data_IF_979518299371
#
_entry.id   IF_979518299371
#
_cell.length_a   1.000
_cell.length_b   1.000
_cell.length_c   1.000
_cell.angle_alpha   90.00
_cell.angle_beta   90.00
_cell.angle_gamma   90.00
#
_symmetry.space_group_name_H-M   'P 1'
#
loop_
_entity.id
_entity.type
_entity.pdbx_description
1 polymer ?
#
# COMPACT_ATOMS: atom_id res chain seq x y z
N UNK A 1 -14.94 -11.46 23.32
CA UNK A 1 -16.13 -11.57 21.95
C UNK A 1 -16.93 -12.92 22.09
N UNK A 2 -18.17 -12.93 22.23
CA UNK A 2 -18.70 -14.49 22.45
C UNK A 2 -18.07 -15.54 21.26
N UNK A 3 -18.07 -16.60 21.60
CA UNK A 3 -17.69 -17.59 20.91
C UNK A 3 -18.68 -17.81 19.99
N UNK A 4 -18.44 -17.51 18.39
CA UNK A 4 -19.77 -17.98 17.83
C UNK A 4 -20.16 -16.84 16.53
N UNK A 5 -19.83 -15.57 16.85
CA UNK A 5 -20.28 -14.45 15.94
C UNK A 5 -19.50 -14.33 14.72
N UNK A 6 -19.97 -14.18 13.85
CA UNK A 6 -18.87 -13.72 12.70
C UNK A 6 -19.53 -12.09 12.15
N UNK A 7 -18.52 -11.39 11.37
CA UNK A 7 -18.66 -10.16 10.81
C UNK A 7 -18.78 -10.72 9.69
N UNK A 8 -19.56 -10.17 8.67
CA UNK A 8 -19.61 -10.68 7.32
C UNK A 8 -19.03 -8.70 6.69
N UNK A 9 -18.41 -9.14 5.59
CA UNK A 9 -17.81 -7.59 5.06
C UNK A 9 -18.08 -8.23 3.54
N UNK A 10 -18.53 -6.84 2.95
CA UNK A 10 -19.07 -6.93 1.24
C UNK A 10 -18.15 -6.16 0.67
N UNK A 11 -17.06 -6.02 -0.29
CA UNK A 11 -16.96 -4.47 -0.93
C UNK A 11 -17.04 -4.48 -2.08
N UNK A 12 -18.15 -4.06 -2.60
CA UNK A 12 -18.71 -3.67 -4.18
C UNK A 12 -17.29 -3.33 -4.68
N UNK A 13 -17.43 -4.30 -5.99
CA UNK A 13 -16.41 -3.69 -6.64
C UNK A 13 -16.38 -3.87 -8.28
N UNK A 14 -16.62 -3.03 -9.17
CA UNK A 14 -17.21 -3.52 -10.98
C UNK A 14 -16.31 -5.00 -11.22
N UNK A 15 -15.22 -5.66 -10.95
CA UNK A 15 -15.24 -6.57 -11.54
C UNK A 15 -14.46 -7.33 -9.96
N UNK A 16 -14.77 -7.95 -9.16
CA UNK A 16 -14.25 -8.98 -8.07
C UNK A 16 -13.12 -9.62 -9.09
N UNK A 17 -11.99 -9.79 -8.38
CA UNK A 17 -10.67 -10.69 -9.09
C UNK A 17 -11.15 -11.86 -8.09
N UNK A 18 -10.88 -12.93 -8.87
CA UNK A 18 -10.97 -14.21 -8.49
C UNK A 18 -9.81 -14.83 -7.98
N UNK A 19 -8.84 -14.44 -8.20
CA UNK A 19 -7.80 -14.92 -7.37
C UNK A 19 -7.27 -14.09 -6.33
N UNK A 20 -8.29 -13.34 -5.83
CA UNK A 20 -7.88 -12.23 -4.38
C UNK A 20 -7.98 -13.35 -3.39
N UNK A 21 -6.98 -13.17 -2.58
CA UNK A 21 -6.79 -13.88 -0.92
C UNK A 21 -7.25 -12.65 -0.05
N UNK A 22 -7.49 -13.34 1.20
CA UNK A 22 -7.69 -12.36 2.55
C UNK A 22 -6.46 -12.81 3.37
N UNK A 23 -6.00 -11.30 3.73
CA UNK A 23 -4.38 -10.98 4.40
C UNK A 23 -5.30 -10.34 5.80
N UNK A 24 -4.58 -10.73 6.81
CA UNK A 24 -4.70 -9.97 7.83
C UNK A 24 -3.50 -9.47 8.26
N UNK A 25 -3.78 -8.18 9.05
CA UNK A 25 -2.26 -7.33 9.39
C UNK A 25 -1.89 -7.53 10.90
N UNK A 26 -1.26 -8.30 11.44
CA UNK A 26 -0.55 -7.95 12.46
C UNK A 26 0.29 -7.03 12.76
N UNK A 27 0.29 -6.34 13.69
CA UNK A 27 1.54 -5.51 14.11
C UNK A 27 2.18 -5.78 14.84
N UNK A 28 3.47 -5.84 14.39
CA UNK A 28 4.58 -6.19 15.29
C UNK A 28 5.18 -5.04 16.41
N UNK A 29 6.21 -5.07 17.23
CA UNK A 29 6.49 -4.49 18.41
C UNK A 29 7.25 -3.22 18.24
N UNK A 30 7.33 -2.54 16.95
CA UNK A 30 7.91 -1.71 16.37
C UNK A 30 6.05 -0.87 15.60
N UNK A 31 5.15 -1.21 15.43
CA UNK A 31 3.57 -1.03 15.26
C UNK A 31 3.67 -1.17 13.29
N UNK A 32 4.59 -1.79 12.76
CA UNK A 32 4.52 -2.00 11.33
C UNK A 32 3.18 -3.70 11.34
N UNK A 33 2.80 -3.74 10.18
CA UNK A 33 1.35 -4.13 9.94
C UNK A 33 2.30 -5.59 8.74
N UNK A 34 2.45 -6.39 9.46
CA UNK A 34 2.81 -7.93 8.91
C UNK A 34 1.76 -8.02 8.02
N UNK A 35 1.42 -8.41 6.74
CA UNK A 35 -0.05 -8.79 5.87
C UNK A 35 0.27 -10.57 5.71
N UNK A 36 -0.23 -11.08 6.94
CA UNK A 36 -0.06 -13.19 6.23
C UNK A 36 -1.67 -13.18 5.42
N UNK A 37 -1.36 -14.38 4.64
CA UNK A 37 -2.45 -15.00 4.01
C UNK A 37 -3.07 -15.58 5.20
N UNK A 38 -4.26 -15.61 4.95
CA UNK A 38 -5.35 -16.15 5.96
C UNK A 38 -6.67 -16.91 5.12
N UNK A 39 -6.22 -17.10 3.81
CA UNK A 39 -7.60 -18.17 2.67
C UNK A 39 -7.47 -19.85 3.34
N UNK A 40 -6.63 -20.22 4.53
CA UNK A 40 -7.09 -21.26 5.22
C UNK A 40 -8.50 -21.32 5.52
N UNK A 41 -8.84 -20.24 6.13
CA UNK A 41 -10.38 -20.30 6.70
C UNK A 41 -11.41 -19.85 6.44
N UNK A 42 -11.60 -19.06 5.12
CA UNK A 42 -12.70 -18.46 4.65
C UNK A 42 -12.27 -17.66 3.49
N UNK A 43 -12.18 -18.35 2.38
CA UNK A 43 -11.66 -17.62 0.94
C UNK A 43 -12.60 -16.32 0.85
N UNK A 44 -11.86 -15.26 0.13
CA UNK A 44 -13.13 -14.17 -0.76
C UNK A 44 -13.71 -15.06 -1.68
N UNK A 45 -15.06 -14.92 -1.66
CA UNK A 45 -16.37 -15.03 -1.99
C UNK A 45 -16.45 -13.98 -3.31
N UNK A 46 -16.75 -14.35 -4.68
CA UNK A 46 -17.26 -13.66 -5.60
C UNK A 46 -19.11 -13.83 -5.19
N UNK A 47 -19.74 -12.66 -4.64
CA UNK A 47 -21.21 -12.49 -4.84
C UNK A 47 -21.96 -11.22 -5.40
N UNK A 48 -23.05 -11.27 -5.78
CA UNK A 48 -23.58 -10.05 -6.05
C UNK A 48 -24.16 -9.05 -5.01
N UNK A 49 -24.03 -7.66 -4.89
CA UNK A 49 -24.26 -6.58 -3.67
C UNK A 49 -25.33 -5.58 -4.27
N UNK A 50 -26.41 -5.06 -3.94
CA UNK A 50 -26.92 -4.04 -4.43
C UNK A 50 -26.58 -2.76 -3.99
N UNK A 51 -25.88 -2.16 -4.96
CA UNK A 51 -25.36 -0.83 -4.39
C UNK A 51 -26.37 0.62 -4.56
N UNK A 52 -26.70 0.83 -3.43
CA UNK A 52 -28.00 1.55 -2.56
C UNK A 52 -27.73 3.31 -3.60
N UNK A 53 -26.57 4.09 -3.84
CA UNK A 53 -26.26 4.65 -4.06
C UNK A 53 -26.69 4.86 -5.79
N UNK A 54 -25.85 3.77 -6.70
CA UNK A 54 -26.15 3.48 -7.22
C UNK A 54 -27.56 2.78 -8.55
N UNK A 55 -28.52 2.54 -7.53
CA UNK A 55 -29.28 1.60 -7.58
C UNK A 55 -29.01 0.39 -8.91
N UNK A 56 -28.10 -0.10 -8.45
CA UNK A 56 -27.62 -1.68 -9.13
C UNK A 56 -26.94 -2.40 -8.73
N UNK A 57 -27.21 -3.85 -9.27
CA UNK A 57 -26.33 -4.62 -9.04
C UNK A 57 -24.45 -4.80 -9.28
N UNK A 58 -24.00 -5.25 -7.98
CA UNK A 58 -22.61 -5.17 -8.52
C UNK A 58 -21.90 -5.90 -7.89
N UNK A 59 -21.12 -6.94 -8.62
CA UNK A 59 -19.85 -7.77 -8.31
C UNK A 59 -19.38 -6.88 -6.77
N UNK A 60 -19.15 -8.36 -5.72
CA UNK A 60 -18.21 -7.91 -4.51
C UNK A 60 -17.32 -8.98 -4.26
N UNK A 61 -16.05 -8.62 -3.38
CA UNK A 61 -15.40 -9.26 -2.26
C UNK A 61 -16.41 -9.41 -1.17
N UNK A 62 -17.03 -10.99 -0.75
CA UNK A 62 -17.30 -11.40 0.50
C UNK A 62 -16.61 -12.25 1.31
N UNK A 63 -16.60 -11.72 2.42
CA UNK A 63 -15.75 -12.49 3.76
C UNK A 63 -16.58 -12.57 4.99
N UNK A 64 -16.25 -13.76 5.71
CA UNK A 64 -16.55 -13.98 7.09
C UNK A 64 -15.47 -13.86 8.09
N UNK A 65 -15.20 -12.92 9.45
CA UNK A 65 -14.51 -13.33 10.49
C UNK A 65 -14.83 -13.40 11.62
N UNK A 66 -14.01 -14.07 12.64
CA UNK A 66 -14.68 -14.56 14.05
C UNK A 66 -13.44 -13.20 14.55
N UNK A 67 -12.52 -12.89 14.12
CA UNK A 67 -11.73 -11.70 15.13
C UNK A 67 -12.03 -10.31 14.56
N UNK A 68 -10.97 -9.22 15.02
CA UNK A 68 -11.08 -7.95 14.97
C UNK A 68 -10.02 -7.80 14.92
N UNK A 69 -9.00 -6.69 13.68
CA UNK A 69 -8.32 -6.19 13.42
C UNK A 69 -8.16 -5.86 12.40
N UNK A 70 -7.21 -6.14 11.38
CA UNK A 70 -6.70 -5.09 10.18
C UNK A 70 -6.44 -6.40 9.18
N UNK A 71 -7.53 -6.23 8.11
CA UNK A 71 -8.00 -7.20 7.22
C UNK A 71 -7.80 -6.12 5.33
N UNK A 72 -7.41 -7.05 4.78
CA UNK A 72 -7.16 -6.65 3.38
C UNK A 72 -7.63 -7.35 2.23
N UNK A 73 -8.37 -7.63 1.35
CA UNK A 73 -8.89 -8.61 0.05
C UNK A 73 -7.36 -7.85 -0.83
N UNK A 74 -6.94 -8.65 -0.83
CA UNK A 74 -5.54 -8.52 -2.31
C UNK A 74 -4.98 -9.42 -2.56
N UNK A 75 -4.30 -9.79 -3.39
CA UNK A 75 -3.41 -10.67 -4.57
C UNK A 75 -1.94 -10.68 -4.64
N UNK A 76 -1.10 -11.67 -4.79
CA UNK A 76 0.59 -11.31 -4.90
C UNK A 76 0.57 -10.54 -6.12
N UNK A 77 1.39 -9.63 -6.28
CA UNK A 77 2.00 -9.63 -7.43
C UNK A 77 2.38 -10.55 -8.42
N UNK A 78 1.81 -10.83 -9.54
CA UNK A 78 2.28 -12.42 -10.08
C UNK A 78 3.52 -12.31 -11.40
N UNK A 79 4.39 -12.60 -10.40
CA UNK A 79 5.87 -12.37 -11.00
C UNK A 79 5.97 -13.87 -10.79
N UNK A 80 6.48 -14.74 -11.80
CA UNK A 80 7.62 -15.94 -11.28
C UNK A 80 9.35 -15.73 -11.43
N UNK A 81 9.88 -16.29 -10.53
CA UNK A 81 10.05 -15.65 -9.41
C UNK A 81 10.20 -14.24 -8.98
N UNK A 82 9.34 -13.50 -7.90
CA UNK A 82 9.55 -12.61 -7.40
C UNK A 82 11.33 -12.48 -7.07
N UNK A 83 12.26 -11.89 -7.42
CA UNK A 83 13.60 -11.84 -6.29
C UNK A 83 12.87 -10.16 -5.67
N UNK A 84 12.65 -10.85 -4.57
CA UNK A 84 12.66 -9.66 -3.76
C UNK A 84 13.62 -8.55 -2.66
N UNK A 85 13.35 -7.53 -2.73
CA UNK A 85 14.97 -6.94 -1.82
C UNK A 85 14.14 -5.97 -0.86
N UNK A 86 15.14 -5.45 0.17
CA UNK A 86 15.03 -4.05 0.69
C UNK A 86 15.09 -3.20 -0.20
N UNK A 87 14.26 -2.39 -0.51
CA UNK A 87 14.89 -0.77 -1.16
C UNK A 87 14.25 0.18 0.19
N UNK A 88 15.60 1.39 -0.29
CA UNK A 88 14.93 2.16 0.51
C UNK A 88 15.40 3.76 -0.53
N UNK A 89 15.01 4.54 0.12
CA UNK A 89 15.02 5.95 -0.28
C UNK A 89 15.53 7.27 0.29
N UNK A 90 16.61 7.95 0.07
CA UNK A 90 17.22 9.45 1.10
C UNK A 90 16.35 10.78 0.88
N UNK A 91 16.29 11.45 1.85
CA UNK A 91 15.23 12.76 1.96
C UNK A 91 16.76 13.60 2.27
N UNK A 92 16.40 14.97 2.13
CA UNK A 92 17.75 15.74 2.96
C UNK A 92 17.15 15.75 4.20
N UNK A 93 17.84 16.50 5.07
CA UNK A 93 17.85 16.78 6.70
C UNK A 93 16.71 17.34 7.13
N UNK A 94 16.17 16.86 7.72
CA UNK A 94 15.31 16.99 8.54
C UNK A 94 13.88 17.10 7.94
N UNK A 95 13.82 15.54 6.80
CA UNK A 95 12.65 15.49 6.49
C UNK A 95 12.65 13.80 7.28
N UNK A 96 11.62 13.43 7.86
CA UNK A 96 11.28 12.24 8.35
C UNK A 96 10.21 11.87 9.01
N UNK A 97 9.79 10.67 9.31
CA UNK A 97 8.64 10.32 9.96
C UNK A 97 7.59 11.07 10.67
N UNK A 98 7.53 12.34 11.53
CA UNK A 98 6.83 13.18 11.68
C UNK A 98 6.49 14.01 11.08
N UNK A 99 7.15 14.66 9.96
CA UNK A 99 6.79 15.29 8.42
C UNK A 99 6.27 14.72 7.31
N UNK A 100 6.77 13.37 7.01
CA UNK A 100 6.81 12.87 5.37
C UNK A 100 6.33 11.43 5.50
N UNK A 101 5.24 10.69 4.44
CA UNK A 101 5.45 9.96 3.98
C UNK A 101 5.44 9.53 2.88
N UNK A 102 6.34 8.75 2.54
CA UNK A 102 6.69 8.40 1.02
C UNK A 102 6.27 6.43 0.59
N UNK A 103 6.05 6.29 -0.59
CA UNK A 103 5.42 5.56 -1.47
C UNK A 103 6.19 5.25 -2.70
N UNK A 104 5.94 3.90 -3.21
CA UNK A 104 6.48 3.48 -4.52
C UNK A 104 5.19 2.92 -5.05
N UNK A 105 5.08 3.69 -6.28
CA UNK A 105 3.95 3.59 -7.01
C UNK A 105 4.18 2.43 -8.42
N UNK A 106 3.10 1.26 -8.57
CA UNK A 106 3.29 0.32 -9.52
C UNK A 106 1.98 0.53 -9.99
N UNK A 107 2.34 1.72 -11.18
CA UNK A 107 1.09 2.27 -12.27
C UNK A 107 0.75 0.91 -12.85
N UNK A 108 1.66 -0.03 -13.52
CA UNK A 108 1.43 -1.53 -14.45
C UNK A 108 0.39 -2.00 -13.53
N UNK A 109 0.44 -2.24 -11.98
CA UNK A 109 -0.05 -3.41 -11.19
C UNK A 109 -1.10 -2.64 -10.54
N UNK A 110 -1.25 -1.33 -10.64
CA UNK A 110 -2.44 -0.57 -9.99
C UNK A 110 -2.19 -0.70 -8.16
N UNK A 111 -0.82 -0.09 -7.85
CA UNK A 111 -0.44 -0.78 -6.54
C UNK A 111 0.72 -0.01 -6.06
N UNK A 112 0.51 0.47 -4.63
CA UNK A 112 1.11 1.35 -4.01
C UNK A 112 1.80 0.60 -2.94
N UNK A 113 3.12 0.96 -2.78
CA UNK A 113 3.70 0.76 -1.24
C UNK A 113 4.74 1.67 -0.51
N UNK A 114 3.70 1.85 0.49
CA UNK A 114 4.78 2.34 1.73
C UNK A 114 6.05 2.62 2.23
N UNK A 115 6.62 3.55 2.24
CA UNK A 115 7.86 3.19 2.88
C UNK A 115 8.04 3.85 4.40
N UNK A 116 8.83 2.83 5.27
CA UNK A 116 8.93 3.38 6.43
C UNK A 116 10.21 3.69 6.55
N UNK A 117 10.08 4.73 8.00
CA UNK A 117 11.23 5.36 8.58
C UNK A 117 12.24 4.10 9.04
N UNK A 118 13.37 4.59 8.90
CA UNK A 118 14.44 3.95 9.89
C UNK A 118 15.73 5.37 10.34
N UNK A 119 15.21 5.16 11.98
CA UNK A 119 15.60 6.12 12.09
C UNK A 119 17.30 5.82 12.56
N UNK A 120 17.57 4.55 12.18
CA UNK A 120 18.94 3.95 12.90
C UNK A 120 19.82 4.91 11.16
N UNK A 121 19.06 4.47 10.00
CA UNK A 121 19.65 5.00 8.76
C UNK A 121 19.20 6.16 8.24
N UNK A 122 18.38 6.83 9.30
CA UNK A 122 18.48 8.21 8.81
C UNK A 122 17.21 8.40 6.99
N UNK A 123 16.70 7.25 6.60
CA UNK A 123 16.36 6.98 5.67
C UNK A 123 14.51 6.05 5.68
N UNK A 124 13.93 6.14 4.35
CA UNK A 124 12.89 5.68 4.63
C UNK A 124 12.72 4.31 3.52
N UNK A 125 12.87 2.94 3.97
CA UNK A 125 12.67 1.55 3.39
C UNK A 125 11.34 1.05 3.48
N UNK A 126 11.48 -0.11 2.46
CA UNK A 126 10.27 -1.21 2.62
C UNK A 126 11.17 -2.39 2.24
N UNK A 127 10.61 -3.24 2.86
CA UNK A 127 11.20 -4.79 2.34
C UNK A 127 10.03 -5.88 1.30
N UNK A 128 10.69 -6.54 1.23
CA UNK A 128 9.90 -7.11 0.02
C UNK A 128 9.10 -6.46 -1.08
N UNK A 129 10.17 -5.81 -1.52
CA UNK A 129 9.61 -5.21 -2.42
C UNK A 129 10.55 -6.06 -4.11
N UNK A 130 9.00 -5.89 -5.30
CA UNK A 130 9.68 -6.75 -6.22
C UNK A 130 10.24 -6.22 -7.29
N UNK A 131 11.87 -6.59 -7.27
CA UNK A 131 12.57 -6.36 -8.35
C UNK A 131 12.31 -6.17 -9.81
N UNK A 132 12.65 -5.26 -11.05
CA UNK A 132 12.84 -5.06 -12.23
C UNK A 132 11.55 -4.65 -12.92
N UNK A 133 10.78 -3.56 -11.91
CA UNK A 133 9.49 -3.14 -12.13
C UNK A 133 9.69 -1.57 -12.14
N UNK A 134 9.64 -1.09 -12.88
CA UNK A 134 9.72 0.64 -13.07
C UNK A 134 8.25 0.99 -12.08
N UNK A 135 8.95 1.71 -11.10
CA UNK A 135 8.08 2.84 -10.09
C UNK A 135 8.18 3.81 -10.35
N UNK A 136 7.20 4.84 -9.79
CA UNK A 136 7.47 6.17 -9.26
C UNK A 136 7.46 5.76 -8.06
N UNK A 137 8.23 7.14 -7.13
CA UNK A 137 9.05 6.95 -6.21
C UNK A 137 8.01 7.86 -6.03
N UNK A 138 7.68 8.56 -4.67
CA UNK A 138 7.23 9.78 -4.25
C UNK A 138 7.16 9.85 -2.55
N UNK A 139 7.16 11.41 -2.24
CA UNK A 139 7.81 11.54 -0.93
C UNK A 139 6.76 12.82 -0.87
N UNK A 140 5.76 12.87 0.02
CA UNK A 140 4.93 13.94 0.38
C UNK A 140 5.16 14.22 2.19
N UNK A 141 5.50 15.55 2.33
CA UNK A 141 5.14 15.94 3.21
C UNK A 141 4.87 17.93 3.67
N UNK A 142 4.83 17.57 5.31
CA UNK A 142 3.88 18.99 5.54
C UNK A 142 4.93 19.42 6.42
N UNK A 143 5.83 20.79 6.40
CA UNK A 143 6.71 21.07 7.44
C UNK A 143 6.58 22.28 7.72
N UNK A 144 6.66 23.07 8.68
CA UNK A 144 6.65 24.49 8.92
C UNK A 144 5.83 25.34 7.99
N UNK A 145 4.78 24.88 8.21
CA UNK A 145 3.46 25.42 7.55
C UNK A 145 3.65 25.22 6.01
N UNK A 146 4.35 24.50 5.08
CA UNK A 146 4.69 24.74 4.04
C UNK A 146 4.26 22.74 3.55
N UNK A 147 4.47 22.88 2.61
CA UNK A 147 3.92 21.07 1.31
C UNK A 147 5.60 21.01 1.01
N UNK A 148 5.67 19.59 0.64
CA UNK A 148 6.61 19.72 0.02
C UNK A 148 6.51 18.42 -0.68
N UNK A 149 7.00 18.26 -2.42
CA UNK A 149 6.47 16.80 -3.46
C UNK A 149 8.09 16.56 -3.71
N UNK A 150 8.63 15.06 -3.48
CA UNK A 150 9.77 15.08 -4.27
C UNK A 150 8.97 13.50 -4.86
N UNK A 151 9.53 13.26 -6.05
CA UNK A 151 9.37 12.10 -6.78
C UNK A 151 10.21 11.95 -8.05
N UNK A 152 10.35 10.87 -7.96
CA UNK A 152 11.38 10.20 -9.22
C UNK A 152 10.91 8.77 -9.64
N UNK A 153 11.14 8.79 -11.33
CA UNK A 153 10.62 7.43 -11.50
C UNK A 153 12.25 6.66 -11.22
N UNK A 154 12.12 5.50 -11.31
CA UNK A 154 12.88 4.48 -11.37
C UNK A 154 12.74 3.01 -11.34
N UNK A 155 13.76 2.09 -12.08
CA UNK A 155 13.35 0.68 -11.83
C UNK A 155 14.44 0.07 -10.32
N UNK A 156 13.54 -0.37 -9.98
CA UNK A 156 13.62 -1.03 -8.83
C UNK A 156 14.92 -2.44 -8.88
N UNK A 157 16.16 -2.04 -9.20
CA UNK A 157 17.43 -2.79 -9.11
C UNK A 157 18.05 -3.40 -7.40
N UNK A 158 17.74 -4.43 -6.88
CA UNK A 158 18.04 -5.34 -5.93
C UNK A 158 18.79 -4.54 -5.02
N UNK A 159 19.69 -4.53 -3.97
CA UNK A 159 19.98 -3.89 -2.73
C UNK A 159 21.35 -3.09 -3.43
N UNK A 160 20.81 -1.70 -3.35
CA UNK A 160 21.85 -0.63 -4.00
C UNK A 160 22.08 0.75 -3.16
N UNK A 161 22.35 1.77 -3.49
CA UNK A 161 22.46 2.50 -2.76
C UNK A 161 21.24 3.39 -2.82
N UNK A 162 20.15 3.93 -1.98
CA UNK A 162 19.65 4.53 -1.37
C UNK A 162 19.12 5.88 -2.60
N UNK A 163 17.81 5.81 -2.99
CA UNK A 163 17.60 7.01 -3.90
C UNK A 163 17.35 8.03 -3.49
N UNK A 164 18.51 9.27 -3.94
CA UNK A 164 17.60 10.55 -3.26
C UNK A 164 16.47 10.95 -3.78
N UNK A 165 15.65 11.21 -2.85
CA UNK A 165 14.37 12.30 -3.38
C UNK A 165 14.64 13.30 -2.84
N UNK A 166 14.19 14.67 -3.78
CA UNK A 166 14.66 15.58 -3.45
C UNK A 166 13.10 16.45 -3.50
N UNK A 167 12.90 16.81 -2.26
CA UNK A 167 11.04 17.42 -2.24
C UNK A 167 11.41 19.05 -2.42
N UNK A 168 10.33 19.28 -3.32
CA UNK A 168 10.69 20.75 -3.68
C UNK A 168 9.02 21.25 -3.26
N UNK A 169 9.33 22.36 -2.85
CA UNK A 169 7.93 23.12 -2.09
C UNK A 169 6.81 22.97 -3.49
N UNK A 170 5.50 22.81 -2.58
CA UNK A 170 4.30 22.63 -3.50
C UNK A 170 2.88 23.24 -2.87
N UNK A 171 1.87 23.16 -3.66
CA UNK A 171 0.88 23.26 -2.58
C UNK A 171 -0.37 22.04 -2.66
N UNK A 172 -1.34 22.52 -1.95
CA UNK A 172 -2.14 20.98 -2.01
C UNK A 172 -3.34 20.79 -3.40
N UNK A 173 -2.84 22.46 -4.29
CA UNK A 173 -3.96 21.88 -5.60
C UNK A 173 -2.91 21.44 -6.52
N UNK A 174 -1.72 21.28 -6.58
CA UNK A 174 -0.64 20.29 -7.61
C UNK A 174 -0.59 18.88 -7.29
N UNK A 175 -0.44 19.10 -5.56
CA UNK A 175 -0.78 17.68 -5.02
C UNK A 175 -2.21 16.78 -5.76
N UNK A 176 -3.39 17.78 -5.40
CA UNK A 176 -4.53 16.53 -5.83
C UNK A 176 -4.23 16.89 -8.12
N UNK A 177 -3.59 17.42 -8.41
CA UNK A 177 -3.18 16.99 -9.67
C UNK A 177 -2.76 16.00 -10.05
N UNK A 178 -1.59 15.63 -9.54
CA UNK A 178 -0.20 14.87 -9.50
C UNK A 178 -1.50 13.75 -9.52
N UNK A 179 -2.11 13.66 -8.12
CA UNK A 179 -2.85 12.49 -7.99
C UNK A 179 -3.50 11.40 -8.82
N UNK A 180 -4.45 12.65 -9.27
CA UNK A 180 -5.09 12.47 -10.85
C UNK A 180 -4.38 11.86 -12.16
N UNK A 181 -3.55 11.84 -12.49
CA UNK A 181 -1.87 11.78 -13.45
C UNK A 181 -2.00 10.28 -12.63
N UNK A 182 -1.66 10.10 -12.40
CA UNK A 182 -1.33 8.72 -10.90
C UNK A 182 -1.72 7.27 -11.41
#
# INVERSE_FOLDING_TARGET
>A
VAPGVKLRFDIPRLAADADAGLFRGISDQEGRILWIDINDQSGVSENEVFDVPNQQWVTSWQWEVSATGWFACGKYIPTTPVTETTFCISLPEGFDETNTAAFAIFQQQNSIIEFEWRASAGQFCTDFIPIGNTVTLLSISAKDQNHYLGYAETTLEGIGTPIPLQPIGTTPAIFAELLDEL
#
